data_IF_479710069162
#
_entry.id   IF_479710069162
#
_cell.length_a   1.000
_cell.length_b   1.000
_cell.length_c   1.000
_cell.angle_alpha   90.00
_cell.angle_beta   90.00
_cell.angle_gamma   90.00
#
_symmetry.space_group_name_H-M   'P 1'
#
loop_
_entity.id
_entity.type
_entity.pdbx_description
1 polymer ?
#
# COMPACT_ATOMS: atom_id res chain seq x y z
N UNK A 1 31.93 -32.65 26.44
CA UNK A 1 31.21 -31.72 26.64
C UNK A 1 30.84 -30.37 26.91
N UNK A 2 31.60 -29.59 26.22
CA UNK A 2 31.83 -28.42 25.80
C UNK A 2 31.25 -27.61 24.98
N UNK A 3 31.08 -28.31 23.80
CA UNK A 3 30.42 -28.62 22.32
C UNK A 3 28.63 -28.31 23.09
N UNK A 4 28.19 -29.33 23.45
CA UNK A 4 26.53 -29.85 24.13
C UNK A 4 26.33 -28.24 24.49
N UNK A 5 27.11 -27.92 25.23
CA UNK A 5 26.56 -26.76 26.41
C UNK A 5 26.80 -25.20 25.59
N UNK A 6 27.24 -25.19 24.14
CA UNK A 6 27.51 -24.14 23.46
C UNK A 6 26.18 -23.92 22.42
N UNK A 7 25.82 -25.01 21.84
CA UNK A 7 24.26 -25.79 21.09
C UNK A 7 23.34 -25.68 21.91
N UNK A 8 23.31 -25.68 23.38
CA UNK A 8 22.12 -25.62 24.24
C UNK A 8 21.89 -24.03 24.29
N UNK A 9 22.69 -23.38 24.35
CA UNK A 9 23.07 -21.76 24.49
C UNK A 9 22.52 -20.67 22.88
N UNK A 10 23.24 -21.68 21.99
CA UNK A 10 22.69 -20.80 20.71
C UNK A 10 21.06 -20.89 21.28
N UNK A 11 21.03 -22.27 21.07
CA UNK A 11 19.07 -22.61 20.93
C UNK A 11 18.76 -21.77 21.84
N UNK A 12 19.14 -21.00 23.43
CA UNK A 12 18.76 -20.39 23.76
C UNK A 12 18.25 -18.76 23.51
N UNK A 13 19.51 -18.47 22.67
CA UNK A 13 19.35 -17.24 22.40
C UNK A 13 18.26 -17.32 20.75
N UNK A 14 18.24 -18.23 19.50
CA UNK A 14 17.22 -18.20 19.08
C UNK A 14 15.96 -18.37 19.16
N UNK A 15 15.19 -18.77 20.64
CA UNK A 15 14.39 -18.92 21.00
C UNK A 15 13.83 -17.56 21.75
N UNK A 16 14.85 -17.17 22.21
CA UNK A 16 14.73 -15.87 22.94
C UNK A 16 14.46 -14.71 21.94
N UNK A 17 15.22 -14.57 21.12
CA UNK A 17 15.00 -13.69 19.71
C UNK A 17 13.47 -13.70 18.93
N UNK A 18 13.41 -15.10 18.95
CA UNK A 18 12.06 -15.39 18.10
C UNK A 18 10.62 -15.46 18.71
N UNK A 19 10.52 -15.58 19.44
CA UNK A 19 9.88 -16.43 20.60
C UNK A 19 9.47 -15.03 22.04
N UNK A 20 10.33 -15.15 22.93
CA UNK A 20 10.52 -14.83 23.66
C UNK A 20 10.51 -13.43 23.76
N UNK A 21 11.23 -12.39 23.08
CA UNK A 21 10.91 -10.66 23.15
C UNK A 21 10.11 -10.67 22.78
N UNK A 22 8.88 -11.32 21.76
CA UNK A 22 7.49 -11.29 21.53
C UNK A 22 6.63 -11.32 22.96
N UNK A 23 7.10 -12.11 23.16
CA UNK A 23 5.74 -12.58 24.48
C UNK A 23 6.51 -11.81 25.63
N UNK A 24 7.15 -10.66 25.19
CA UNK A 24 8.08 -9.96 26.55
C UNK A 24 8.51 -10.84 28.13
N UNK A 25 9.20 -11.74 27.65
CA UNK A 25 10.35 -12.57 28.08
C UNK A 25 11.34 -12.38 28.38
N UNK A 26 12.29 -12.42 29.26
CA UNK A 26 13.60 -11.82 29.28
C UNK A 26 14.59 -13.42 29.19
N UNK A 27 15.77 -13.17 28.88
CA UNK A 27 16.15 -13.95 28.19
C UNK A 27 17.79 -14.57 29.48
N UNK A 28 17.81 -13.63 30.31
CA UNK A 28 17.98 -14.40 31.53
C UNK A 28 17.25 -14.16 33.06
N UNK A 29 17.39 -14.85 34.03
CA UNK A 29 16.54 -15.03 34.97
C UNK A 29 17.94 -13.90 36.29
N UNK A 30 17.01 -14.02 37.20
CA UNK A 30 17.78 -12.62 37.80
C UNK A 30 18.80 -13.04 39.13
N UNK A 31 18.71 -14.30 39.14
CA UNK A 31 20.32 -15.45 39.65
C UNK A 31 21.17 -15.11 38.75
N UNK A 32 20.78 -15.27 37.37
CA UNK A 32 22.17 -15.16 36.35
C UNK A 32 22.89 -13.72 36.22
N UNK A 33 22.15 -12.48 36.55
CA UNK A 33 22.30 -11.19 36.31
C UNK A 33 22.42 -10.91 37.89
N UNK A 34 22.66 -11.70 38.93
CA UNK A 34 22.77 -11.16 40.43
C UNK A 34 21.61 -9.68 40.84
N UNK A 35 20.52 -9.81 40.00
CA UNK A 35 19.42 -9.18 40.35
C UNK A 35 18.81 -8.98 41.50
N UNK A 36 18.87 -7.87 42.39
CA UNK A 36 18.14 -7.22 43.63
C UNK A 36 16.63 -7.86 42.81
N UNK A 37 15.63 -8.17 43.96
CA UNK A 37 14.10 -8.06 43.66
C UNK A 37 13.56 -6.81 43.21
N UNK A 38 14.35 -5.64 43.38
CA UNK A 38 13.61 -4.47 42.48
C UNK A 38 14.01 -4.55 41.28
N UNK A 39 15.28 -4.26 40.65
CA UNK A 39 15.62 -4.45 39.51
C UNK A 39 15.23 -5.69 38.51
N UNK A 40 14.96 -6.99 39.08
CA UNK A 40 14.41 -7.76 38.39
C UNK A 40 12.56 -7.23 38.03
N UNK A 41 11.86 -6.60 39.13
CA UNK A 41 10.89 -6.40 38.69
C UNK A 41 10.55 -5.56 37.07
N UNK A 42 11.90 -4.39 37.47
CA UNK A 42 11.78 -3.46 36.25
C UNK A 42 12.17 -4.01 34.88
N UNK A 43 13.08 -5.14 35.18
CA UNK A 43 13.93 -5.74 33.91
C UNK A 43 12.31 -5.91 33.19
N UNK A 44 11.44 -7.37 33.82
CA UNK A 44 10.42 -7.91 33.81
C UNK A 44 9.41 -6.58 33.38
N UNK A 45 9.17 -5.63 33.29
CA UNK A 45 8.34 -4.48 33.10
C UNK A 45 8.53 -4.00 31.45
N UNK A 46 10.14 -3.49 31.21
CA UNK A 46 11.03 -3.51 30.18
C UNK A 46 10.70 -4.41 29.47
N UNK A 47 11.07 -5.79 29.80
CA UNK A 47 10.78 -6.32 28.67
C UNK A 47 9.35 -6.70 27.76
N UNK A 48 7.98 -6.95 29.12
CA UNK A 48 6.99 -6.20 28.71
C UNK A 48 6.55 -4.87 27.37
N UNK A 49 7.46 -4.10 28.05
CA UNK A 49 6.81 -3.23 27.08
C UNK A 49 7.25 -2.76 25.93
N UNK A 50 9.08 -4.02 25.82
CA UNK A 50 9.22 -3.74 24.42
C UNK A 50 8.47 -4.69 23.63
N UNK A 51 8.19 -5.89 24.06
CA UNK A 51 6.85 -6.39 23.54
C UNK A 51 6.01 -5.64 22.67
N UNK A 52 5.20 -5.38 23.40
CA UNK A 52 4.05 -4.04 23.32
C UNK A 52 4.62 -2.81 22.08
N UNK A 53 5.48 -2.46 21.91
CA UNK A 53 6.52 -1.57 20.95
C UNK A 53 6.57 -2.47 19.70
N UNK A 54 7.34 -3.79 19.60
CA UNK A 54 7.50 -4.15 18.68
C UNK A 54 5.89 -4.85 18.12
N UNK A 55 4.96 -5.08 18.75
CA UNK A 55 3.57 -5.64 18.21
C UNK A 55 3.22 -4.24 17.75
N UNK A 56 3.33 -2.94 18.31
CA UNK A 56 2.69 -1.69 17.63
C UNK A 56 3.65 -1.72 16.26
N UNK A 57 4.83 -1.59 16.43
CA UNK A 57 6.02 -1.36 15.20
C UNK A 57 5.27 -2.33 13.89
N UNK A 58 5.37 -3.40 14.35
CA UNK A 58 4.66 -4.68 13.06
C UNK A 58 3.06 -4.42 12.78
N UNK A 59 2.42 -3.74 13.42
CA UNK A 59 0.79 -3.15 12.81
C UNK A 59 1.27 -1.73 12.09
N UNK A 60 2.38 -0.79 12.43
CA UNK A 60 2.48 0.18 11.57
C UNK A 60 3.05 -0.24 10.35
N UNK A 61 3.86 -0.95 10.35
CA UNK A 61 5.19 -1.49 9.19
C UNK A 61 3.70 -2.06 8.21
N UNK A 62 2.76 -3.00 8.63
CA UNK A 62 1.73 -3.45 7.91
C UNK A 62 0.57 -2.48 7.16
N UNK A 63 0.49 -2.16 7.89
CA UNK A 63 -0.57 -0.58 7.19
C UNK A 63 0.45 0.55 6.81
N UNK A 64 1.60 0.92 6.85
CA UNK A 64 2.58 1.38 5.85
C UNK A 64 2.48 0.61 4.35
N UNK A 65 2.72 -0.53 4.14
CA UNK A 65 2.84 -1.67 3.39
C UNK A 65 1.58 -1.66 2.38
N UNK A 66 0.33 -1.59 3.25
CA UNK A 66 -0.92 -2.01 2.87
C UNK A 66 -1.25 -0.15 1.74
N UNK A 67 -0.72 0.99 2.94
CA UNK A 67 -1.03 2.44 2.18
C UNK A 67 -0.15 2.87 0.78
N UNK A 68 1.03 2.13 0.85
CA UNK A 68 1.54 2.15 -0.24
C UNK A 68 1.31 1.54 -1.36
N UNK A 69 0.82 0.38 -1.15
CA UNK A 69 -0.22 -0.43 -2.28
C UNK A 69 -1.29 0.07 -2.78
N UNK A 70 -1.80 0.47 -1.87
CA UNK A 70 -3.23 1.19 -1.96
C UNK A 70 -2.73 2.40 -3.31
N UNK A 71 -1.77 3.34 -2.76
CA UNK A 71 -1.10 4.76 -3.57
C UNK A 71 -1.13 4.36 -5.13
N UNK A 72 -0.20 3.25 -4.94
CA UNK A 72 0.32 2.76 -6.65
C UNK A 72 -1.20 2.17 -7.49
N UNK A 73 -1.68 1.84 -6.74
CA UNK A 73 -2.95 1.33 -7.23
C UNK A 73 -4.07 2.14 -7.63
N UNK A 74 -4.25 3.62 -7.16
CA UNK A 74 -4.94 4.67 -7.39
C UNK A 74 -3.94 5.55 -8.23
N UNK A 75 -2.53 5.45 -8.35
CA UNK A 75 -1.67 6.30 -9.17
C UNK A 75 -1.74 5.31 -11.11
N UNK A 76 -2.21 3.88 -10.87
CA UNK A 76 -2.47 3.95 -12.17
C UNK A 76 -3.83 3.55 -12.98
N UNK A 77 -4.70 3.77 -11.67
CA UNK A 77 -6.43 4.32 -12.23
C UNK A 77 -6.08 5.65 -12.81
N UNK A 78 -5.55 6.66 -12.18
CA UNK A 78 -5.54 8.03 -12.65
C UNK A 78 -5.01 8.46 -14.08
N UNK A 79 -3.75 7.22 -14.46
CA UNK A 79 -3.39 7.40 -15.38
C UNK A 79 -3.87 6.52 -16.84
N UNK A 80 -4.70 5.76 -16.23
CA UNK A 80 -5.71 5.22 -16.94
C UNK A 80 -6.81 6.41 -17.41
N UNK A 81 -7.21 6.71 -16.47
CA UNK A 81 -8.64 7.44 -16.71
C UNK A 81 -8.09 8.75 -17.46
N UNK A 82 -6.82 9.41 -17.27
CA UNK A 82 -6.30 10.61 -18.13
C UNK A 82 -6.26 9.91 -19.79
N UNK A 83 -5.82 8.61 -20.20
CA UNK A 83 -5.40 8.15 -21.49
C UNK A 83 -7.00 8.00 -22.56
N UNK A 84 -8.07 7.57 -21.34
CA UNK A 84 -9.47 7.79 -21.60
C UNK A 84 -10.27 9.14 -22.21
N UNK A 85 -9.87 10.00 -21.09
CA UNK A 85 -10.13 11.46 -21.34
C UNK A 85 -10.04 11.75 -22.45
N UNK A 86 -8.36 12.03 -22.67
CA UNK A 86 -7.45 12.63 -24.19
C UNK A 86 -8.17 11.59 -25.23
N UNK A 87 -8.46 10.15 -25.05
CA UNK A 87 -9.64 9.51 -25.99
C UNK A 87 -10.71 9.96 -26.59
N UNK A 88 -11.75 10.34 -25.60
CA UNK A 88 -13.03 10.81 -25.70
C UNK A 88 -12.74 12.67 -26.09
N UNK A 89 -11.47 13.20 -25.77
CA UNK A 89 -11.62 14.50 -26.15
C UNK A 89 -11.72 14.27 -27.91
N UNK A 90 -10.85 13.50 -28.20
CA UNK A 90 -10.36 13.35 -29.68
C UNK A 90 -11.72 12.63 -30.33
N UNK A 91 -12.54 11.99 -29.94
CA UNK A 91 -13.84 11.10 -30.26
C UNK A 91 -14.70 12.44 -30.69
N UNK A 92 -15.15 13.59 -29.58
CA UNK A 92 -15.83 14.95 -29.57
C UNK A 92 -15.69 15.56 -30.50
N UNK A 93 -14.27 15.83 -30.77
CA UNK A 93 -13.38 16.84 -31.60
C UNK A 93 -14.25 16.21 -32.91
N UNK A 94 -13.62 14.96 -33.66
CA UNK A 94 -13.51 14.58 -34.59
C UNK A 94 -15.57 13.98 -34.89
N UNK A 95 -16.22 14.10 -33.67
CA UNK A 95 -17.85 14.33 -34.46
C UNK A 95 -18.41 15.53 -34.42
N UNK A 96 -17.83 16.75 -33.61
CA UNK A 96 -18.25 17.79 -34.02
C UNK A 96 -18.13 18.70 -35.36
N UNK A 97 -16.20 18.05 -36.21
CA UNK A 97 -16.46 17.91 -37.71
C UNK A 97 -17.31 17.57 -38.48
N UNK A 98 -17.67 15.97 -38.32
CA UNK A 98 -18.69 15.44 -38.94
C UNK A 98 -20.33 16.29 -38.89
N UNK A 99 -20.52 16.82 -37.71
CA UNK A 99 -21.93 17.17 -37.38
C UNK A 99 -22.02 18.75 -38.67
N UNK A 100 -20.61 19.63 -38.33
CA UNK A 100 -20.57 20.72 -39.25
C UNK A 100 -20.22 20.63 -40.87
N UNK A 101 -20.26 19.55 -41.38
CA UNK A 101 -20.38 19.31 -42.52
C UNK A 101 -21.27 18.49 -43.43
N UNK A 102 -22.72 17.59 -42.20
CA UNK A 102 -23.48 17.08 -42.42
C UNK A 102 -24.84 18.71 -42.59
N UNK A 103 -24.17 19.62 -41.60
CA UNK A 103 -25.12 20.86 -41.83
C UNK A 103 -24.96 21.64 -42.28
N UNK A 104 -23.83 21.71 -43.21
CA UNK A 104 -23.82 22.32 -44.89
C UNK A 104 -24.50 21.83 -45.88
N UNK A 105 -24.36 20.46 -46.02
CA UNK A 105 -24.60 19.22 -46.98
C UNK A 105 -26.07 19.67 -46.73
N UNK A 106 -26.68 19.68 -45.64
CA UNK A 106 -28.47 19.36 -46.04
C UNK A 106 -28.55 20.38 -46.54
N UNK A 107 -27.88 22.29 -46.11
CA UNK A 107 -27.99 23.79 -46.70
C UNK A 107 -27.93 23.77 -48.21
N UNK A 108 -26.85 22.94 -49.04
CA UNK A 108 -26.90 22.59 -50.19
C UNK A 108 -28.14 21.67 -50.72
N UNK A 109 -28.47 20.75 -50.62
CA UNK A 109 -29.56 20.02 -50.95
C UNK A 109 -30.90 21.01 -50.60
N UNK A 110 -30.85 21.19 -49.45
CA UNK A 110 -32.21 22.22 -50.16
C UNK A 110 -32.25 23.41 -50.54
N UNK A 111 -30.93 23.96 -50.76
CA UNK A 111 -30.94 25.02 -52.15
C UNK A 111 -31.28 24.48 -53.20
N UNK A 112 -30.63 23.33 -53.82
CA UNK A 112 -30.79 22.17 -54.85
C UNK A 112 -32.40 21.61 -55.26
N UNK A 113 -32.76 21.57 -54.37
CA UNK A 113 -34.46 21.56 -54.67
C UNK A 113 -35.24 22.20 -54.70
N UNK A 114 -35.33 23.47 -54.02
CA UNK A 114 -35.34 24.95 -54.57
C UNK A 114 -35.26 25.28 -55.70
N UNK A 115 -34.50 24.95 -56.51
CA UNK A 115 -33.96 25.65 -58.02
C UNK A 115 -34.52 24.48 -58.84
N UNK A 116 -34.97 23.18 -58.61
CA UNK A 116 -35.58 22.71 -59.78
C UNK A 116 -36.96 22.14 -59.61
N UNK A 117 -37.93 23.28 -58.11
CA UNK A 117 -39.32 23.17 -58.32
C UNK A 117 -39.46 24.75 -59.01
N UNK A 118 -38.28 25.50 -59.53
CA UNK A 118 -39.03 26.57 -60.07
C UNK A 118 -38.89 26.77 -61.92
N UNK A 119 -38.71 25.27 -62.70
CA UNK A 119 -39.03 25.20 -64.19
C UNK A 119 -40.19 24.62 -64.34
#
# INVERSE_FOLDING_TARGET
MRAYKAAMRDFQTEYYEQVSVQCGLTRDGPKRRRLSRRHWMIEKDAAKRLASVNDKNQRIESALSFASNISDKLQQRDINLRKRERKLALIIKNLSKRFGGLKQLKKYLNQKNNNVGMR
#
